data_IF_423195893936
#
_entry.id   IF_423195893936
#
_cell.length_a   1.000
_cell.length_b   1.000
_cell.length_c   1.000
_cell.angle_alpha   90.00
_cell.angle_beta   90.00
_cell.angle_gamma   90.00
#
_symmetry.space_group_name_H-M   'P 1'
#
loop_
_entity.id
_entity.type
_entity.pdbx_description
1 polymer ?
#
# COMPACT_ATOMS: atom_id res chain seq x y z
N UNK A 1 14.96 16.82 -17.37
CA UNK A 1 14.03 17.10 -16.66
C UNK A 1 13.13 16.48 -16.26
N UNK A 2 12.92 15.66 -15.46
CA UNK A 2 11.31 15.09 -14.86
C UNK A 2 10.78 15.81 -14.79
N UNK A 3 9.22 16.07 -15.50
CA UNK A 3 8.33 16.19 -15.29
C UNK A 3 7.47 16.59 -13.81
N UNK A 4 7.18 18.04 -13.55
CA UNK A 4 7.08 18.87 -12.28
C UNK A 4 5.99 17.75 -11.89
N UNK A 5 6.42 16.83 -10.38
CA UNK A 5 5.05 15.68 -9.83
C UNK A 5 4.39 17.27 -9.25
N UNK A 6 2.83 16.34 -9.40
CA UNK A 6 2.07 16.90 -8.22
C UNK A 6 2.24 17.03 -6.48
N UNK A 7 1.86 18.05 -5.61
CA UNK A 7 1.71 17.76 -4.51
C UNK A 7 1.95 16.48 -3.94
N UNK A 8 0.55 15.74 -4.05
CA UNK A 8 0.03 14.46 -3.70
C UNK A 8 1.35 13.56 -4.28
N UNK A 9 1.69 13.41 -5.54
CA UNK A 9 2.73 12.57 -5.87
C UNK A 9 3.86 12.76 -5.19
N UNK A 10 4.32 13.95 -5.07
CA UNK A 10 5.74 13.95 -4.10
C UNK A 10 6.02 13.35 -2.71
N UNK A 11 4.29 12.93 -2.26
CA UNK A 11 4.44 12.08 -1.10
C UNK A 11 3.95 11.11 -1.09
N UNK A 12 3.90 10.45 -1.96
CA UNK A 12 3.98 8.86 -2.14
C UNK A 12 5.29 7.75 -2.44
N UNK A 13 5.37 6.84 -0.80
CA UNK A 13 6.40 6.20 -1.08
C UNK A 13 7.17 6.10 -1.91
N UNK A 14 8.36 6.31 -2.09
CA UNK A 14 9.72 5.62 -3.05
C UNK A 14 9.71 6.73 -3.65
N UNK A 15 9.10 8.06 -4.14
CA UNK A 15 9.23 8.84 -5.61
C UNK A 15 10.44 9.42 -4.98
N UNK A 16 10.62 10.16 -3.80
CA UNK A 16 11.77 11.33 -3.19
C UNK A 16 12.55 10.62 -3.02
N UNK A 17 12.41 9.19 -2.59
CA UNK A 17 13.83 8.78 -2.34
C UNK A 17 14.49 8.33 -3.37
N UNK A 18 14.14 7.48 -4.61
CA UNK A 18 14.32 7.30 -5.62
C UNK A 18 15.03 8.19 -6.53
N UNK A 19 14.17 9.69 -6.15
CA UNK A 19 15.07 10.94 -6.59
C UNK A 19 16.23 11.57 -5.80
N UNK A 20 16.24 11.47 -4.69
CA UNK A 20 17.90 11.52 -3.70
C UNK A 20 18.64 10.36 -4.51
N UNK A 21 18.34 9.33 -4.54
CA UNK A 21 19.23 8.23 -5.60
C UNK A 21 19.55 8.95 -6.89
N UNK A 22 18.81 9.15 -7.37
CA UNK A 22 19.28 9.91 -9.12
C UNK A 22 19.55 11.11 -9.05
N UNK A 23 19.52 11.47 -8.12
CA UNK A 23 20.84 13.37 -7.38
C UNK A 23 21.88 13.00 -7.22
N UNK A 24 22.19 11.83 -6.95
CA UNK A 24 23.44 11.18 -5.81
C UNK A 24 23.55 11.75 -4.47
N UNK A 25 22.48 12.09 -4.07
CA UNK A 25 22.44 12.59 -2.22
C UNK A 25 22.55 11.21 -1.86
N UNK A 26 22.32 10.33 -2.14
CA UNK A 26 22.02 8.76 -1.42
C UNK A 26 22.95 7.96 -2.15
N UNK A 27 22.87 6.51 -1.55
CA UNK A 27 23.71 5.70 -2.67
C UNK A 27 22.29 4.57 -2.89
N UNK A 28 22.61 3.99 -3.44
CA UNK A 28 21.52 2.56 -4.11
C UNK A 28 20.63 1.84 -2.74
N UNK A 29 21.44 1.17 -2.02
CA UNK A 29 21.15 0.67 -0.73
C UNK A 29 20.88 1.54 0.19
N UNK A 30 21.13 2.59 0.49
CA UNK A 30 19.83 3.77 1.39
C UNK A 30 19.22 3.94 0.84
N UNK A 31 18.63 4.28 -0.64
CA UNK A 31 17.51 4.10 -0.87
C UNK A 31 16.75 3.14 -0.53
N UNK A 32 16.85 1.71 -1.16
CA UNK A 32 16.22 0.79 -0.71
C UNK A 32 15.72 0.34 0.48
N UNK A 33 16.99 0.70 1.29
CA UNK A 33 16.51 0.31 2.94
C UNK A 33 15.52 1.62 3.70
N UNK A 34 15.59 2.95 2.88
CA UNK A 34 14.65 3.86 3.06
C UNK A 34 12.99 3.29 2.69
N UNK A 35 12.87 3.29 1.66
CA UNK A 35 11.63 2.90 1.04
C UNK A 35 11.01 1.47 1.88
N UNK A 36 11.89 0.23 1.99
CA UNK A 36 11.21 -0.55 2.67
C UNK A 36 10.73 -0.28 4.12
N UNK A 37 11.81 0.73 4.62
CA UNK A 37 11.29 0.90 6.03
C UNK A 37 10.17 1.84 6.21
N UNK A 38 9.81 3.10 5.08
CA UNK A 38 8.90 3.61 4.67
C UNK A 38 7.67 2.60 4.43
N UNK A 39 7.62 2.00 3.73
CA UNK A 39 6.44 1.09 3.43
C UNK A 39 6.12 0.18 4.53
N UNK A 40 7.09 -0.88 5.19
CA UNK A 40 6.54 -1.26 6.65
C UNK A 40 6.10 -0.34 8.02
N UNK A 41 6.15 1.11 8.00
CA UNK A 41 5.79 2.29 8.88
C UNK A 41 4.39 2.32 8.31
N UNK A 42 4.09 2.71 7.10
CA UNK A 42 2.87 2.55 6.42
C UNK A 42 1.70 1.77 6.68
N UNK A 43 2.30 0.23 6.34
CA UNK A 43 1.63 -1.21 6.39
C UNK A 43 1.25 -1.03 7.99
N UNK A 44 2.33 -0.66 8.97
CA UNK A 44 1.88 -0.88 10.39
C UNK A 44 0.73 0.27 10.73
N UNK A 45 0.81 1.59 10.31
CA UNK A 45 -0.15 2.71 10.32
C UNK A 45 -1.69 2.34 9.70
N UNK A 46 -1.53 1.42 8.41
CA UNK A 46 -3.00 1.15 7.95
C UNK A 46 -3.34 0.20 9.28
N UNK A 47 -2.86 -0.73 9.48
CA UNK A 47 -3.10 -2.48 9.89
C UNK A 47 -3.61 -1.72 11.39
N UNK A 48 -3.08 -0.66 12.10
CA UNK A 48 -3.45 0.35 13.64
C UNK A 48 -4.92 1.12 13.38
N UNK A 49 -5.09 1.67 12.04
CA UNK A 49 -5.94 2.03 11.42
C UNK A 49 -7.19 1.14 11.39
N UNK A 50 -6.93 0.19 10.66
CA UNK A 50 -8.14 -0.83 10.13
C UNK A 50 -8.53 -1.39 11.92
N UNK A 51 -7.98 -1.90 12.71
CA UNK A 51 -7.67 -2.06 13.94
C UNK A 51 -8.84 -1.08 14.87
N UNK A 52 -8.81 0.25 14.64
CA UNK A 52 -9.58 0.88 15.24
C UNK A 52 -11.00 1.12 14.53
N UNK A 53 -11.17 0.68 13.29
CA UNK A 53 -12.54 0.95 12.53
C UNK A 53 -13.68 -0.68 12.86
N UNK A 54 -14.88 -0.05 13.67
CA UNK A 54 -15.37 -1.09 14.09
C UNK A 54 -16.45 -1.24 13.07
N UNK A 55 -16.84 -0.52 11.81
CA UNK A 55 -17.73 -1.09 10.86
C UNK A 55 -16.80 -1.97 9.77
N UNK A 56 -15.84 -2.74 9.98
CA UNK A 56 -15.19 -3.03 9.05
C UNK A 56 -15.27 -4.87 9.33
N UNK A 57 -15.42 -5.83 7.98
CA UNK A 57 -15.60 -6.94 8.60
C UNK A 57 -14.13 -7.25 7.47
N UNK A 58 -13.39 -7.92 8.58
CA UNK A 58 -12.23 -8.66 8.02
C UNK A 58 -12.59 -9.53 7.41
N UNK A 59 -11.58 -9.96 5.76
CA UNK A 59 -11.84 -10.89 5.14
C UNK A 59 -10.84 -11.66 4.99
N UNK A 60 -10.49 -12.93 5.46
CA UNK A 60 -9.12 -13.90 5.30
C UNK A 60 -9.00 -14.33 3.70
N UNK A 61 -7.95 -13.54 3.07
CA UNK A 61 -7.64 -14.59 1.88
C UNK A 61 -6.60 -15.45 2.18
N UNK A 62 -6.98 -16.48 1.46
CA UNK A 62 -5.70 -17.69 1.11
C UNK A 62 -4.99 -17.49 0.12
N UNK A 63 -3.12 -18.07 0.25
CA UNK A 63 -2.32 -17.54 -0.60
C UNK A 63 -2.55 -18.60 -1.54
N UNK A 64 -3.34 -19.41 -1.33
CA UNK A 64 -3.86 -20.38 -2.88
C UNK A 64 -4.94 -20.15 -3.07
N UNK A 65 -6.00 -18.91 -2.92
CA UNK A 65 -7.03 -18.73 -3.17
C UNK A 65 -7.18 -17.87 -4.66
N UNK A 66 -7.41 -18.43 -5.88
CA UNK A 66 -8.25 -17.47 -6.86
C UNK A 66 -8.68 -16.03 -6.85
N UNK A 67 -7.87 -14.82 -7.69
CA UNK A 67 -9.01 -13.73 -7.30
C UNK A 67 -10.66 -14.18 -7.73
N UNK A 68 -10.79 -14.81 -8.29
CA UNK A 68 -12.38 -15.03 -8.72
C UNK A 68 -12.92 -15.41 -7.46
N UNK A 69 -11.94 -16.78 -7.46
CA UNK A 69 -12.63 -17.96 -5.54
C UNK A 69 -13.04 -16.43 -4.26
N UNK A 70 -12.44 -16.07 -4.46
CA UNK A 70 -12.39 -14.64 -3.40
C UNK A 70 -13.22 -13.48 -3.38
N UNK A 71 -13.80 -13.04 -4.70
CA UNK A 71 -13.96 -12.66 -4.93
C UNK A 71 -15.70 -12.95 -4.77
N UNK A 72 -15.64 -14.36 -5.29
CA UNK A 72 -17.06 -14.87 -5.30
C UNK A 72 -17.54 -15.06 -4.17
N UNK A 73 -16.71 -15.38 -3.11
CA UNK A 73 -16.85 -15.88 -1.27
C UNK A 73 -16.83 -14.28 -0.84
N UNK A 74 -16.39 -13.40 -1.04
CA UNK A 74 -16.30 -11.60 -0.72
C UNK A 74 -18.18 -11.19 -0.92
N UNK A 75 -18.47 -11.34 -2.39
CA UNK A 75 -19.48 -11.23 -2.42
C UNK A 75 -20.75 -11.95 -1.63
N UNK A 76 -20.84 -13.37 -1.66
CA UNK A 76 -21.42 -14.33 -1.06
C UNK A 76 -21.25 -13.64 1.05
N UNK A 77 -20.35 -13.01 1.23
CA UNK A 77 -20.35 -12.66 2.91
C UNK A 77 -21.26 -11.19 2.74
N UNK A 78 -21.34 -10.64 1.47
CA UNK A 78 -22.25 -9.23 1.33
C UNK A 78 -23.06 -9.58 0.10
N UNK A 79 -24.56 -9.92 0.53
CA UNK A 79 -25.44 -9.92 -0.29
C UNK A 79 -26.21 -8.45 -0.34
N UNK A 80 -25.71 -7.75 0.29
CA UNK A 80 -26.82 -6.13 -0.10
C UNK A 80 -25.89 -5.59 -1.14
N UNK A 81 -24.23 -6.15 -1.53
CA UNK A 81 -23.66 -5.56 -2.67
C UNK A 81 -24.49 -5.86 -4.18
N UNK A 82 -25.33 -6.91 -4.08
CA UNK A 82 -25.71 -7.61 -4.84
C UNK A 82 -27.24 -7.05 -5.69
N UNK A 83 -27.66 -6.29 -4.50
CA UNK A 83 -29.03 -5.38 -4.56
C UNK A 83 -29.39 -4.68 -3.22
#
# INVERSE_FOLDING_TARGET
DFPALSATAVKAIGLREVRAWLDGTVSQSECLEAIAQATRRYAKRQETWFRREKALQSVCLSPTETPDSAARRILDLFPSLLG
#
